data_IF_609220625898
#
_entry.id   IF_609220625898
#
_cell.length_a   1.000
_cell.length_b   1.000
_cell.length_c   1.000
_cell.angle_alpha   90.00
_cell.angle_beta   90.00
_cell.angle_gamma   90.00
#
_symmetry.space_group_name_H-M   'P 1'
#
loop_
_entity.id
_entity.type
_entity.pdbx_description
1 polymer ?
#
# COMPACT_ATOMS: atom_id res chain seq x y z
N UNK A 1 -7.37 11.07 5.37
CA UNK A 1 -6.27 12.23 4.91
C UNK A 1 -5.35 11.08 4.75
N UNK A 2 -4.36 11.13 3.50
CA UNK A 2 -3.27 10.47 3.20
C UNK A 2 -1.97 11.45 2.53
N UNK A 3 -0.49 11.03 2.66
CA UNK A 3 0.00 11.59 2.24
C UNK A 3 -0.55 12.11 0.62
N UNK A 4 0.05 13.46 0.25
CA UNK A 4 -1.33 13.87 -0.89
C UNK A 4 -0.50 13.31 -2.20
N UNK A 5 0.80 13.37 -2.48
CA UNK A 5 1.80 13.25 -3.67
C UNK A 5 1.16 11.66 -3.69
N UNK A 6 0.58 10.56 -2.70
CA UNK A 6 0.19 9.21 -3.05
C UNK A 6 -0.83 9.41 -3.82
N UNK A 7 -1.75 10.44 -3.69
CA UNK A 7 -2.88 10.51 -4.60
C UNK A 7 -3.01 10.75 -5.56
N UNK A 8 -1.61 12.06 -5.97
CA UNK A 8 -1.47 12.51 -7.01
C UNK A 8 -1.01 11.67 -7.95
N UNK A 9 -0.31 11.00 -7.56
CA UNK A 9 0.56 9.88 -8.46
C UNK A 9 -0.72 8.90 -8.72
N UNK A 10 -1.69 8.31 -8.40
CA UNK A 10 -2.90 7.74 -9.01
C UNK A 10 -3.79 8.10 -9.61
N UNK A 11 -3.97 9.92 -9.83
CA UNK A 11 -4.78 10.30 -10.90
C UNK A 11 -4.10 10.80 -12.06
N UNK A 12 -2.38 10.50 -11.88
CA UNK A 12 -1.55 11.21 -13.16
C UNK A 12 -1.36 9.46 -13.92
N UNK A 13 -1.15 8.86 -13.15
CA UNK A 13 -0.80 7.20 -13.92
C UNK A 13 -1.94 6.01 -13.77
N UNK A 14 -2.58 6.21 -12.63
CA UNK A 14 -3.97 5.06 -12.53
C UNK A 14 -4.97 5.35 -13.43
N UNK A 15 -5.62 4.31 -13.80
CA UNK A 15 -6.51 4.70 -14.85
C UNK A 15 -7.61 4.99 -14.04
N UNK A 16 -8.26 4.71 -12.90
CA UNK A 16 -9.26 4.91 -11.81
C UNK A 16 -8.46 4.50 -10.39
N UNK A 17 -9.14 5.35 -9.30
CA UNK A 17 -8.89 5.09 -7.96
C UNK A 17 -10.51 5.45 -7.10
N UNK A 18 -10.22 4.68 -6.35
CA UNK A 18 -11.43 5.12 -4.51
C UNK A 18 -10.56 4.97 -3.71
N UNK A 19 -10.95 6.04 -2.89
CA UNK A 19 -10.27 7.04 -1.59
C UNK A 19 -11.19 6.89 -0.53
N UNK A 20 -10.30 5.62 0.78
CA UNK A 20 -10.76 5.47 1.96
C UNK A 20 -10.21 6.55 2.94
N UNK A 21 -10.63 7.56 3.17
CA UNK A 21 -9.38 8.69 3.40
C UNK A 21 -8.95 8.63 5.29
N UNK A 22 -9.95 7.95 5.92
CA UNK A 22 -9.38 7.54 7.67
C UNK A 22 -9.16 6.87 7.80
N UNK A 23 -9.36 5.66 7.56
CA UNK A 23 -8.63 4.37 7.09
C UNK A 23 -8.92 3.57 8.64
N UNK A 24 -10.08 4.06 9.27
CA UNK A 24 -10.47 3.08 10.26
C UNK A 24 -11.43 2.45 9.89
N UNK A 25 -12.44 1.72 10.87
CA UNK A 25 -13.48 0.71 10.84
C UNK A 25 -14.04 0.62 9.66
N UNK A 26 -14.77 1.88 9.81
CA UNK A 26 -15.71 2.29 8.80
C UNK A 26 -15.99 2.61 7.51
N UNK A 27 -14.08 2.95 7.00
CA UNK A 27 -14.12 2.79 5.72
C UNK A 27 -13.77 1.62 4.97
N UNK A 28 -12.91 0.73 5.95
CA UNK A 28 -12.86 -0.70 5.79
C UNK A 28 -14.45 -1.57 5.64
N UNK A 29 -15.21 -1.05 6.24
CA UNK A 29 -16.41 -1.73 5.89
C UNK A 29 -17.05 -1.20 4.22
N UNK A 30 -16.45 -0.04 4.11
CA UNK A 30 -17.00 0.90 2.86
C UNK A 30 -16.46 0.13 1.59
N UNK A 31 -14.63 -0.18 2.03
CA UNK A 31 -14.21 -0.54 1.19
C UNK A 31 -14.55 -1.89 0.73
N UNK A 32 -15.19 -2.48 1.71
CA UNK A 32 -15.23 -4.46 1.15
C UNK A 32 -16.52 -4.28 0.53
N UNK A 33 -17.92 -3.28 1.06
CA UNK A 33 -19.06 -3.12 0.23
C UNK A 33 -18.47 -3.03 -1.44
N UNK A 34 -17.16 -1.82 -1.61
CA UNK A 34 -16.54 -1.61 -2.98
C UNK A 34 -16.55 -2.27 -3.62
N UNK A 35 -15.49 -3.73 -2.90
CA UNK A 35 -14.91 -4.77 -3.85
C UNK A 35 -15.88 -5.46 -4.20
N UNK A 36 -16.88 -5.81 -2.98
CA UNK A 36 -18.42 -6.79 -3.53
C UNK A 36 -18.97 -5.88 -4.81
N UNK A 37 -19.39 -4.69 -4.84
CA UNK A 37 -19.79 -4.02 -6.20
C UNK A 37 -19.33 -4.21 -7.40
N UNK A 38 -17.57 -3.99 -7.14
CA UNK A 38 -16.78 -4.33 -8.18
C UNK A 38 -16.79 -5.43 -9.01
N UNK A 39 -16.74 -6.41 -8.16
CA UNK A 39 -16.75 -7.95 -8.54
C UNK A 39 -18.27 -8.45 -9.32
N UNK A 40 -19.33 -7.85 -8.79
CA UNK A 40 -20.41 -7.69 -8.88
C UNK A 40 -20.84 -7.12 -10.68
N UNK A 41 -20.00 -6.13 -10.95
CA UNK A 41 -19.87 -5.76 -12.11
C UNK A 41 -18.39 -5.95 -13.50
N UNK A 42 -18.10 -7.09 -12.65
CA UNK A 42 -16.75 -7.81 -13.67
C UNK A 42 -15.77 -7.42 -13.37
N UNK A 43 -15.67 -5.86 -12.81
CA UNK A 43 -14.44 -5.15 -12.56
C UNK A 43 -13.30 -5.94 -11.66
N UNK A 44 -12.21 -6.01 -11.92
CA UNK A 44 -11.30 -6.42 -10.60
C UNK A 44 -10.46 -4.90 -10.24
N UNK A 45 -10.33 -5.29 -8.85
CA UNK A 45 -9.51 -4.36 -8.08
C UNK A 45 -8.20 -4.85 -7.94
N UNK A 46 -7.04 -4.26 -8.59
CA UNK A 46 -5.95 -4.53 -8.87
C UNK A 46 -4.64 -4.23 -7.35
N UNK A 47 -4.71 -3.44 -6.68
CA UNK A 47 -4.25 -3.27 -5.09
C UNK A 47 -4.92 -2.65 -4.33
N UNK A 48 -4.46 -2.72 -3.34
CA UNK A 48 -5.09 -1.87 -2.28
C UNK A 48 -4.04 -1.14 -1.37
N UNK A 49 -3.89 0.17 -1.56
CA UNK A 49 -2.81 1.07 -0.37
C UNK A 49 -3.12 1.52 0.52
N UNK A 50 -2.84 0.98 1.35
CA UNK A 50 -2.84 1.38 2.89
C UNK A 50 -1.44 1.99 3.67
N UNK A 51 -1.74 2.85 4.22
CA UNK A 51 -0.55 3.50 4.89
C UNK A 51 -0.92 3.62 6.36
N UNK A 52 0.39 2.63 6.84
CA UNK A 52 0.21 2.27 8.52
C UNK A 52 1.65 3.19 9.25
N UNK A 53 1.26 3.94 10.38
CA UNK A 53 0.23 4.41 10.51
C UNK A 53 -0.03 5.36 9.21
N UNK A 54 -1.33 5.75 9.01
CA UNK A 54 -1.79 7.43 8.06
C UNK A 54 -0.77 8.20 8.55
N UNK A 55 -0.72 9.35 7.67
CA UNK A 55 -0.11 10.70 7.36
C UNK A 55 -1.61 11.75 7.52
N UNK A 56 -1.87 12.83 8.50
CA UNK A 56 -1.24 12.98 9.94
C UNK A 56 -1.68 12.21 11.06
N UNK A 57 -3.32 11.57 10.79
CA UNK A 57 -4.06 11.41 11.57
C UNK A 57 -3.56 9.89 12.54
N UNK A 58 -2.65 9.69 12.17
CA UNK A 58 -1.97 8.19 13.14
C UNK A 58 -3.04 6.98 12.87
N UNK A 59 -4.12 7.28 12.29
CA UNK A 59 -4.73 5.72 12.24
C UNK A 59 -4.10 5.13 11.18
N UNK A 60 -4.36 3.40 12.14
CA UNK A 60 -4.06 2.53 11.12
C UNK A 60 -4.85 1.41 10.74
N UNK A 61 -5.19 0.71 9.80
CA UNK A 61 -6.11 -0.02 9.32
C UNK A 61 -5.96 -1.16 9.84
N UNK A 62 -6.70 -2.23 10.06
CA UNK A 62 -6.81 -3.63 10.68
C UNK A 62 -6.20 -4.65 9.47
N UNK A 63 -5.16 -4.66 9.32
CA UNK A 63 -4.36 -5.16 8.53
C UNK A 63 -4.23 -6.88 8.36
N UNK A 64 -5.05 -7.35 9.24
CA UNK A 64 -5.54 -9.18 9.11
C UNK A 64 -6.83 -8.47 8.48
N UNK A 65 -7.63 -7.96 9.05
CA UNK A 65 -8.89 -8.30 8.11
C UNK A 65 -8.80 -7.92 6.40
N UNK A 66 -8.46 -6.60 6.33
CA UNK A 66 -7.49 -6.36 5.06
C UNK A 66 -7.29 -7.74 4.49
N UNK A 67 -5.99 -8.17 4.80
CA UNK A 67 -5.21 -9.44 4.11
C UNK A 67 -6.21 -10.63 3.78
N UNK A 68 -7.15 -10.57 4.48
CA UNK A 68 -8.39 -11.81 4.43
C UNK A 68 -9.01 -11.75 2.82
N UNK A 69 -9.30 -10.30 2.71
CA UNK A 69 -10.26 -9.58 1.84
C UNK A 69 -9.01 -9.31 0.58
N UNK A 70 -7.93 -9.30 1.05
CA UNK A 70 -7.06 -9.12 -0.67
C UNK A 70 -6.86 -10.41 -0.98
N UNK A 71 -6.71 -11.50 -0.14
CA UNK A 71 -6.48 -12.95 -0.63
C UNK A 71 -7.89 -13.73 -0.93
N UNK A 72 -8.49 -13.08 -0.29
CA UNK A 72 -10.02 -13.97 -1.37
C UNK A 72 -10.23 -13.06 -3.02
N UNK A 73 -10.27 -11.89 -3.24
CA UNK A 73 -10.17 -11.07 -4.41
C UNK A 73 -9.43 -10.95 -5.73
N UNK A 74 -7.67 -11.54 -4.90
CA UNK A 74 -6.61 -11.90 -5.08
C UNK A 74 -6.28 -10.70 -6.01
N UNK A 75 -5.77 -9.62 -5.03
CA UNK A 75 -5.45 -7.93 -4.64
C UNK A 75 -4.40 -8.11 -4.49
N UNK A 76 -3.32 -6.95 -4.74
CA UNK A 76 -2.17 -6.36 -4.14
C UNK A 76 -2.03 -5.84 -3.01
N UNK A 77 -1.89 -6.20 -2.05
CA UNK A 77 -1.84 -5.33 -0.48
C UNK A 77 -0.24 -4.80 -0.40
N UNK A 78 -0.14 -2.99 -1.00
CA UNK A 78 0.72 -2.78 -1.09
C UNK A 78 0.81 -1.66 0.44
N UNK A 79 1.69 -1.67 1.22
CA UNK A 79 1.39 -0.62 2.76
C UNK A 79 2.70 -0.05 2.62
N UNK A 80 2.27 1.16 3.02
CA UNK A 80 3.39 2.80 3.36
C UNK A 80 3.79 2.81 4.77
N UNK A 81 5.21 2.17 5.60
CA UNK A 81 5.41 2.01 7.03
C UNK A 81 5.93 3.20 7.46
N UNK A 82 6.17 4.55 6.22
CA UNK A 82 6.92 5.52 6.58
C UNK A 82 6.82 6.19 7.60
N UNK A 83 5.80 6.19 8.55
CA UNK A 83 5.56 7.12 9.94
C UNK A 83 5.86 6.25 10.83
N UNK A 84 5.70 4.79 10.94
CA UNK A 84 5.79 3.58 12.16
C UNK A 84 7.65 3.56 11.70
N UNK A 85 7.68 2.84 10.46
CA UNK A 85 9.17 2.59 10.64
C UNK A 85 9.64 1.46 10.38
N UNK A 86 10.42 0.63 9.85
CA UNK A 86 11.09 -0.85 9.65
C UNK A 86 11.16 -1.04 10.66
N UNK A 87 11.92 -0.35 11.69
CA UNK A 87 12.57 -0.51 13.05
C UNK A 87 11.56 -0.82 14.12
N UNK A 88 9.93 -0.16 13.90
CA UNK A 88 9.36 -0.20 15.10
C UNK A 88 7.42 -0.56 14.94
N UNK A 89 7.77 -1.18 13.73
CA UNK A 89 6.78 -1.93 12.97
C UNK A 89 6.73 -2.96 12.34
N UNK A 90 6.33 -4.21 12.87
CA UNK A 90 5.96 -5.55 11.56
C UNK A 90 5.05 -5.59 10.72
N UNK A 91 5.31 -5.83 9.43
CA UNK A 91 3.39 -5.63 9.00
C UNK A 91 4.12 -6.66 7.86
N UNK A 92 5.26 -7.15 7.89
CA UNK A 92 5.67 -7.99 6.51
C UNK A 92 4.55 -9.04 6.41
N UNK A 93 4.01 -9.76 6.98
CA UNK A 93 3.43 -11.09 7.00
C UNK A 93 2.17 -10.70 6.42
N UNK A 94 1.47 -9.70 6.30
CA UNK A 94 0.25 -8.81 6.39
C UNK A 94 0.01 -8.38 4.97
N UNK A 95 1.17 -8.45 4.20
CA UNK A 95 1.69 -7.44 3.22
C UNK A 95 2.12 -8.09 2.03
N UNK A 96 1.96 -7.58 0.98
CA UNK A 96 2.55 -7.80 -0.76
C UNK A 96 3.78 -7.40 -0.95
N UNK A 97 3.36 -6.05 -0.91
CA UNK A 97 4.51 -5.05 -0.56
C UNK A 97 4.69 -3.96 -0.02
N UNK A 98 6.10 -3.90 0.73
CA UNK A 98 6.14 -2.96 2.23
C UNK A 98 7.05 -1.26 1.15
N UNK A 99 6.72 -0.63 1.22
CA UNK A 99 7.07 0.82 0.86
C UNK A 99 7.22 1.90 1.69
N UNK A 100 8.94 2.20 1.91
CA UNK A 100 8.77 3.17 2.96
C UNK A 100 9.86 4.43 2.39
N UNK A 101 9.11 5.46 2.28
CA UNK A 101 10.01 6.55 2.42
C UNK A 101 11.38 7.06 3.32
N UNK A 102 12.80 6.35 2.89
CA UNK A 102 13.97 6.30 3.08
C UNK A 102 14.17 8.34 4.05
N UNK A 103 13.77 8.95 3.26
CA UNK A 103 14.06 10.56 3.10
C UNK A 103 13.48 10.88 4.47
N UNK A 104 12.52 10.73 5.54
CA UNK A 104 12.08 10.90 6.82
C UNK A 104 12.56 10.24 7.88
N UNK A 105 11.78 9.47 9.01
CA UNK A 105 12.89 9.24 9.94
C UNK A 105 13.95 7.81 9.75
N UNK A 106 13.85 7.42 8.69
CA UNK A 106 14.98 6.56 8.09
C UNK A 106 16.12 7.65 8.10
N UNK A 107 16.66 8.36 7.47
CA UNK A 107 17.50 9.05 7.12
C UNK A 107 17.81 10.02 8.65
N UNK A 108 16.77 10.84 9.31
CA UNK A 108 16.99 11.66 10.38
C UNK A 108 17.45 12.72 9.89
N UNK A 109 17.98 13.16 9.09
CA UNK A 109 18.87 14.23 9.14
C UNK A 109 18.44 15.20 7.69
N UNK A 110 17.58 14.68 6.95
CA UNK A 110 16.93 15.61 5.74
C UNK A 110 17.61 16.00 5.19
N UNK A 111 18.83 14.95 4.85
CA UNK A 111 19.70 15.70 3.23
C UNK A 111 19.89 14.62 2.58
N UNK A 112 19.29 13.56 2.11
CA UNK A 112 19.39 12.29 1.28
C UNK A 112 17.80 12.10 1.01
N UNK A 113 17.17 12.42 -0.26
CA UNK A 113 16.10 11.94 -0.86
C UNK A 113 16.22 10.35 -1.37
N UNK A 114 15.48 9.53 -0.63
CA UNK A 114 15.22 8.15 -0.81
C UNK A 114 13.83 7.26 -0.89
N UNK A 115 13.82 6.27 -1.33
CA UNK A 115 12.63 5.14 -1.15
C UNK A 115 13.08 3.96 -1.31
N UNK A 116 11.72 3.19 -0.66
CA UNK A 116 12.43 1.61 -0.75
C UNK A 116 11.09 1.15 -0.51
N UNK A 117 11.60 -0.19 -1.58
CA UNK A 117 10.47 -1.10 -1.78
C UNK A 117 10.54 -2.25 -1.35
N UNK A 118 10.69 -2.98 -0.84
CA UNK A 118 10.40 -4.85 -0.09
C UNK A 118 9.31 -5.43 -0.46
N UNK A 119 9.63 -6.34 -1.83
CA UNK A 119 8.66 -7.78 -1.38
C UNK A 119 8.70 -9.07 -0.86
N UNK A 120 7.57 -9.30 -0.70
CA UNK A 120 7.23 -10.27 0.65
C UNK A 120 7.77 -11.49 -0.11
N UNK A 121 8.68 -12.24 0.41
CA UNK A 121 9.07 -13.85 -0.30
C UNK A 121 7.97 -14.64 -0.20
N UNK A 122 7.14 -14.42 1.24
CA UNK A 122 6.15 -15.31 1.37
C UNK A 122 4.96 -15.22 0.42
N UNK A 123 4.52 -13.87 -0.43
CA UNK A 123 3.48 -13.30 -0.46
C UNK A 123 3.60 -14.57 -2.09
N UNK A 124 2.02 -15.05 -2.30
CA UNK A 124 1.65 -15.61 -3.55
C UNK A 124 1.89 -14.64 -4.55
N UNK A 125 1.98 -13.09 -4.25
CA UNK A 125 2.19 -12.22 -5.77
C UNK A 125 3.61 -11.84 -5.91
N UNK A 126 4.59 -12.30 -5.24
CA UNK A 126 6.02 -12.30 -5.15
C UNK A 126 6.37 -12.44 -6.50
N UNK A 127 6.05 -13.86 -7.29
CA UNK A 127 6.77 -13.91 -8.26
C UNK A 127 6.42 -13.03 -9.60
N UNK A 128 4.74 -12.63 -9.35
CA UNK A 128 4.63 -11.31 -10.47
C UNK A 128 5.21 -10.09 -10.36
N UNK A 129 4.95 -9.58 -8.91
CA UNK A 129 5.81 -8.23 -8.50
C UNK A 129 7.06 -7.88 -8.37
N UNK A 130 8.06 -9.41 -8.56
CA UNK A 130 9.39 -9.30 -8.82
C UNK A 130 9.74 -9.19 -10.13
N UNK A 131 8.59 -10.05 -11.19
CA UNK A 131 9.18 -10.32 -12.31
C UNK A 131 8.82 -8.45 -13.17
N UNK A 132 7.85 -8.16 -12.13
CA UNK A 132 7.04 -6.65 -12.77
C UNK A 132 8.39 -5.61 -12.59
N UNK A 133 9.32 -5.62 -11.06
CA UNK A 133 10.13 -4.83 -10.70
C UNK A 133 11.55 -4.85 -11.66
N UNK A 134 11.66 -6.36 -12.18
CA UNK A 134 12.80 -6.21 -12.73
C UNK A 134 12.94 -6.49 -14.27
N UNK A 135 11.67 -6.09 -14.57
CA UNK A 135 11.51 -5.63 -15.75
C UNK A 135 11.55 -3.79 -16.52
N UNK A 136 10.73 -3.68 -15.13
CA UNK A 136 10.08 -2.49 -15.40
C UNK A 136 11.08 -1.07 -14.52
N UNK A 137 11.95 -1.84 -13.64
CA UNK A 137 12.50 -0.72 -12.35
C UNK A 137 13.77 -0.27 -13.31
N UNK A 138 13.63 1.32 -13.02
CA UNK A 138 14.97 1.80 -13.42
C UNK A 138 15.61 2.15 -12.81
N UNK A 139 16.88 2.42 -12.17
CA UNK A 139 17.22 3.05 -11.13
C UNK A 139 17.92 4.53 -11.98
N UNK A 140 17.17 5.56 -11.56
CA UNK A 140 17.49 6.31 -11.91
C UNK A 140 18.50 7.20 -11.28
N UNK A 141 19.28 8.08 -11.46
CA UNK A 141 20.39 8.77 -10.77
C UNK A 141 19.94 10.41 -11.04
#
# INVERSE_FOLDING_TARGET
>A
MAFMNTITVFQEFGSNYKFFGLGGDDDLAALEVFLDEERHHGRKVQAIWAEFPANPILVTPNLARLRTRVDEYDIVLAVDDTIGGFANIDVMDMTDMLVTSLTKSFNGYADVIAGSVVLNPASRQYGKLKFLLDEHYVPEL
#
